data_IF_455828832470
#
_entry.id   IF_455828832470
#
_cell.length_a   1.000
_cell.length_b   1.000
_cell.length_c   1.000
_cell.angle_alpha   90.00
_cell.angle_beta   90.00
_cell.angle_gamma   90.00
#
_symmetry.space_group_name_H-M   'P 1'
#
loop_
_entity.id
_entity.type
_entity.pdbx_description
1 polymer ?
#
# COMPACT_ATOMS: atom_id res chain seq x y z
N UNK A 1 3.98 -7.65 -2.16
CA UNK A 1 3.11 -6.87 -3.15
C UNK A 1 1.92 -7.32 -2.71
N UNK A 2 0.65 -7.12 -2.32
CA UNK A 2 -1.14 -7.73 -2.26
C UNK A 2 -2.04 -6.44 -2.14
N UNK A 3 -2.74 -6.76 -3.10
CA UNK A 3 -3.53 -5.64 -3.39
C UNK A 3 -5.40 -6.12 -2.25
N UNK A 4 -6.14 -4.86 -2.27
CA UNK A 4 -6.80 -5.11 -1.24
C UNK A 4 -6.82 -5.75 0.55
N UNK A 5 -5.75 -5.24 0.85
CA UNK A 5 -5.32 -5.47 2.20
C UNK A 5 -6.35 -4.91 3.23
N UNK A 6 -6.86 -5.56 4.45
CA UNK A 6 -7.74 -5.29 5.33
C UNK A 6 -7.51 -3.72 6.00
N UNK A 7 -8.53 -3.20 6.23
CA UNK A 7 -8.43 -1.95 6.60
C UNK A 7 -9.77 -1.60 7.56
N UNK A 8 -9.51 -0.75 8.15
CA UNK A 8 -10.49 -0.44 9.54
C UNK A 8 -10.36 1.13 9.33
N UNK A 9 -11.56 1.66 9.77
CA UNK A 9 -11.99 3.24 9.77
C UNK A 9 -11.72 3.53 11.03
N UNK A 10 -11.08 4.82 11.38
CA UNK A 10 -10.53 5.32 12.90
C UNK A 10 -11.00 6.72 12.40
N UNK A 11 -12.06 7.21 13.34
CA UNK A 11 -12.26 8.45 13.53
C UNK A 11 -12.47 9.20 11.91
N UNK A 12 -13.24 8.30 11.26
CA UNK A 12 -13.50 9.31 9.65
C UNK A 12 -12.06 8.82 9.07
N UNK A 13 -10.99 8.32 9.17
CA UNK A 13 -9.99 7.99 8.51
C UNK A 13 -9.76 6.37 7.98
N UNK A 14 -9.20 5.95 6.81
CA UNK A 14 -8.54 4.21 6.45
C UNK A 14 -7.27 4.53 6.67
N UNK A 15 -7.54 3.39 7.71
CA UNK A 15 -5.85 2.92 7.77
C UNK A 15 -6.21 1.58 7.78
N UNK A 16 -4.64 1.13 7.25
CA UNK A 16 -4.48 -0.65 7.32
C UNK A 16 -4.80 -1.08 8.72
N UNK A 17 -5.21 -2.76 8.14
CA UNK A 17 -5.33 -3.39 9.89
C UNK A 17 -3.99 -3.77 10.19
N UNK A 18 -3.15 -3.25 11.32
CA UNK A 18 -1.92 -3.44 11.81
C UNK A 18 -1.31 -4.52 12.27
N UNK A 19 -0.29 -5.00 11.80
CA UNK A 19 0.27 -6.35 11.84
C UNK A 19 0.83 -6.12 13.72
N UNK A 20 1.25 -7.23 14.11
CA UNK A 20 1.75 -7.43 15.37
C UNK A 20 2.51 -6.82 15.47
N UNK A 21 3.06 -5.73 16.09
CA UNK A 21 4.46 -4.82 16.74
C UNK A 21 4.51 -4.32 15.15
N UNK A 22 3.48 -3.76 14.39
CA UNK A 22 3.64 -2.67 13.79
C UNK A 22 2.95 -1.20 14.17
N UNK A 23 4.54 -0.26 14.02
CA UNK A 23 3.62 0.83 14.37
C UNK A 23 4.06 2.12 13.20
N UNK A 24 2.88 2.22 13.08
CA UNK A 24 2.74 4.19 12.29
C UNK A 24 3.39 4.92 12.48
N UNK A 25 3.70 5.47 11.42
CA UNK A 25 5.16 6.36 11.46
C UNK A 25 4.41 7.95 10.58
N UNK A 26 3.85 8.05 9.41
CA UNK A 26 3.41 8.28 8.41
C UNK A 26 2.27 8.36 7.60
N UNK A 27 0.99 9.37 7.61
CA UNK A 27 0.16 9.12 6.76
C UNK A 27 0.15 10.52 6.32
N UNK A 28 0.09 10.26 5.07
CA UNK A 28 0.24 11.63 3.70
C UNK A 28 -0.78 11.33 2.37
N UNK A 29 -1.86 12.63 2.66
CA UNK A 29 -3.07 12.79 1.89
C UNK A 29 -3.14 12.75 0.64
N UNK A 30 -3.60 12.45 -0.64
CA UNK A 30 -3.34 13.48 -2.02
C UNK A 30 -1.65 13.23 -2.78
N UNK A 31 -1.44 11.56 -2.58
CA UNK A 31 -0.78 10.84 -3.21
C UNK A 31 -1.20 10.22 -4.58
N UNK A 32 -0.42 10.44 -5.57
CA UNK A 32 -0.62 10.09 -6.80
C UNK A 32 0.27 8.73 -6.41
N UNK A 33 -0.38 7.45 -6.60
CA UNK A 33 0.07 6.19 -6.90
C UNK A 33 0.29 5.58 -8.02
N UNK A 34 0.67 4.84 -9.26
CA UNK A 34 1.08 4.38 -9.95
C UNK A 34 1.49 2.91 -9.97
N UNK A 35 0.86 1.94 -10.35
CA UNK A 35 1.47 0.37 -9.94
C UNK A 35 1.67 0.12 -11.40
N UNK A 36 2.38 -0.48 -11.58
CA UNK A 36 2.86 -1.23 -13.18
C UNK A 36 3.11 -2.86 -12.70
N UNK A 37 2.47 -3.56 -13.43
CA UNK A 37 2.11 -4.65 -13.86
C UNK A 37 3.37 -5.59 -14.49
N UNK A 38 3.86 -6.75 -14.51
CA UNK A 38 5.03 -6.96 -15.55
C UNK A 38 4.62 -7.42 -16.75
N UNK A 39 3.29 -6.79 -17.12
CA UNK A 39 2.30 -6.62 -18.34
C UNK A 39 2.09 -5.17 -19.25
N UNK A 40 3.19 -4.91 -18.53
CA UNK A 40 3.25 -2.97 -18.70
C UNK A 40 1.68 -2.28 -18.56
N UNK A 41 0.82 -3.11 -17.98
CA UNK A 41 -0.17 -2.49 -17.61
C UNK A 41 -0.05 -1.28 -16.52
N UNK A 42 -0.42 -0.51 -16.47
CA UNK A 42 -0.71 0.91 -15.45
C UNK A 42 -1.64 0.82 -14.97
N UNK A 43 -1.53 0.95 -13.48
CA UNK A 43 -3.32 1.47 -13.02
C UNK A 43 -3.01 2.86 -12.06
N UNK A 44 -3.26 3.74 -12.45
CA UNK A 44 -3.01 5.04 -11.42
C UNK A 44 -4.67 5.36 -10.91
N UNK A 45 -3.74 5.85 -9.42
CA UNK A 45 -5.17 6.29 -8.72
C UNK A 45 -4.46 7.41 -7.74
N UNK A 46 -5.20 8.23 -6.96
CA UNK A 46 -5.12 8.86 -6.00
C UNK A 46 -5.85 8.84 -5.07
N UNK A 47 -5.13 8.77 -3.48
CA UNK A 47 -5.32 8.76 -2.27
C UNK A 47 -4.82 8.34 -1.11
N UNK A 48 -4.71 8.27 -0.09
CA UNK A 48 -3.66 8.11 0.72
C UNK A 48 -2.24 7.15 1.02
N UNK A 49 -1.13 7.80 1.23
CA UNK A 49 -0.27 7.18 1.26
C UNK A 49 0.18 6.39 2.83
N UNK A 50 0.05 5.71 3.70
CA UNK A 50 0.22 5.28 5.42
C UNK A 50 1.44 4.32 4.80
N UNK A 51 3.00 5.29 5.89
CA UNK A 51 4.50 4.35 6.13
C UNK A 51 3.84 3.78 7.37
N UNK A 52 3.93 2.58 7.65
CA UNK A 52 4.16 2.02 8.91
C UNK A 52 5.72 1.17 9.28
N UNK A 53 6.14 0.63 10.34
CA UNK A 53 7.83 -0.16 10.40
C UNK A 53 8.11 -0.87 9.59
N UNK A 54 7.09 -1.78 8.78
CA UNK A 54 7.06 -3.07 8.17
C UNK A 54 6.81 -2.89 6.87
N UNK A 55 5.63 -1.84 6.19
CA UNK A 55 5.41 -1.72 4.85
C UNK A 55 5.10 -0.23 5.02
N UNK A 56 4.81 0.03 3.37
CA UNK A 56 3.96 0.97 2.85
C UNK A 56 2.81 0.53 2.14
N UNK A 57 1.61 1.51 2.87
CA UNK A 57 0.32 0.66 2.11
C UNK A 57 -0.40 1.99 1.36
N UNK A 58 -0.86 2.26 0.41
CA UNK A 58 -1.97 2.92 -0.08
C UNK A 58 -2.75 2.28 -0.13
N UNK A 59 -4.27 3.34 0.06
CA UNK A 59 -5.49 3.35 -0.02
C UNK A 59 -5.95 4.40 -0.68
N UNK A 60 -7.03 3.55 -2.06
CA UNK A 60 -7.56 4.55 -3.16
C UNK A 60 -8.61 5.35 -2.01
N UNK A 61 -9.05 7.10 -2.54
CA UNK A 61 -9.53 8.01 -2.12
C UNK A 61 -10.98 7.30 -2.68
N UNK A 62 -11.49 6.83 -3.22
CA UNK A 62 -12.96 5.99 -4.05
C UNK A 62 -12.89 4.58 -3.28
N UNK A 63 -12.61 4.30 -1.90
CA UNK A 63 -12.79 2.85 -1.39
C UNK A 63 -14.14 2.71 -1.03
N UNK A 64 -15.02 3.80 -0.72
CA UNK A 64 -16.19 3.23 -0.93
C UNK A 64 -17.32 3.67 -1.88
N UNK A 65 -16.74 3.73 -2.38
CA UNK A 65 -17.38 3.61 -4.39
C UNK A 65 -17.17 2.13 -4.83
N UNK A 66 -16.72 1.27 -3.86
CA UNK A 66 -16.02 -0.37 -4.41
C UNK A 66 -15.37 -0.63 -5.60
N UNK A 67 -14.28 0.07 -5.90
CA UNK A 67 -13.57 0.27 -6.79
C UNK A 67 -12.83 -1.07 -6.77
N UNK A 68 -12.56 -1.57 -8.19
CA UNK A 68 -11.77 -3.10 -7.89
C UNK A 68 -10.46 -2.74 -7.24
N UNK A 69 -9.65 -2.34 -7.10
CA UNK A 69 -8.65 -1.77 -6.17
C UNK A 69 -9.00 -0.77 -5.31
N UNK A 70 -8.82 -1.38 -3.98
CA UNK A 70 -9.81 -0.10 -2.46
C UNK A 70 -8.04 0.00 -2.19
N UNK A 71 -7.08 -0.92 -2.19
CA UNK A 71 -5.51 -0.68 -1.44
C UNK A 71 -4.79 -0.69 -1.90
N UNK A 72 -3.39 -0.93 -1.95
CA UNK A 72 -1.86 -1.93 -2.40
C UNK A 72 -1.12 -1.47 -0.97
N UNK A 73 -0.53 -3.15 -0.82
CA UNK A 73 0.53 -3.09 0.51
C UNK A 73 2.03 -3.25 -0.03
N UNK A 74 3.07 -2.67 -0.24
CA UNK A 74 4.10 -2.91 -0.24
C UNK A 74 5.11 -3.49 0.51
N UNK A 75 5.65 -4.62 1.22
CA UNK A 75 6.01 -4.94 2.11
C UNK A 75 7.82 -3.98 2.18
N UNK A 76 8.49 -3.12 3.28
CA UNK A 76 9.39 -2.62 3.17
C UNK A 76 10.59 -3.65 3.00
N UNK A 77 10.68 -4.76 3.22
CA UNK A 77 11.75 -6.02 3.38
C UNK A 77 11.80 -6.39 1.23
N UNK A 78 10.34 -6.14 0.71
CA UNK A 78 10.69 -6.42 -0.90
C UNK A 78 10.61 -5.47 -1.41
N UNK A 79 10.81 -4.33 -1.26
CA UNK A 79 11.12 -3.28 -1.95
C UNK A 79 12.24 -3.01 -2.03
N UNK A 80 13.00 -2.94 -3.82
CA UNK A 80 14.39 -2.50 -4.26
C UNK A 80 14.33 -1.24 -5.29
N UNK A 81 16.00 -0.96 -6.04
CA UNK A 81 15.63 0.14 -7.26
C UNK A 81 15.03 1.42 -6.62
N UNK A 82 14.68 1.45 -5.38
CA UNK A 82 14.20 3.07 -5.02
C UNK A 82 15.04 3.90 -5.91
N UNK A 83 14.09 4.99 -6.30
CA UNK A 83 14.83 6.43 -6.83
C UNK A 83 13.69 7.43 -6.91
N UNK A 84 14.02 8.40 -6.44
CA UNK A 84 13.23 9.27 -5.59
C UNK A 84 13.93 10.51 -6.41
N UNK A 85 12.91 11.31 -7.30
CA UNK A 85 13.07 12.42 -8.28
C UNK A 85 12.55 13.37 -7.58
N UNK A 86 13.72 14.58 -7.28
CA UNK A 86 13.20 15.49 -6.92
C UNK A 86 13.27 16.98 -7.65
N UNK A 87 12.31 17.26 -8.40
CA UNK A 87 12.33 18.42 -9.16
C UNK A 87 12.47 19.93 -8.56
N UNK A 88 13.20 20.96 -8.77
CA UNK A 88 13.40 21.87 -8.23
C UNK A 88 11.99 22.67 -8.48
N UNK A 89 10.60 22.50 -9.19
CA UNK A 89 9.53 23.18 -9.21
C UNK A 89 8.62 22.08 -9.51
N UNK A 90 8.89 21.42 -8.97
CA UNK A 90 7.25 20.07 -9.71
C UNK A 90 7.61 18.97 -7.65
N UNK A 91 6.72 18.49 -8.21
CA UNK A 91 5.88 17.25 -7.13
C UNK A 91 7.05 15.90 -7.17
N UNK A 92 7.53 16.07 -5.94
CA UNK A 92 8.67 14.74 -5.64
C UNK A 92 7.70 13.33 -6.23
N UNK A 93 8.41 12.44 -6.59
CA UNK A 93 8.23 11.21 -7.01
C UNK A 93 9.40 9.57 -6.17
N UNK A 94 8.55 8.89 -5.65
CA UNK A 94 9.09 8.22 -6.20
C UNK A 94 8.89 6.75 -6.01
N UNK A 95 9.77 6.12 -6.81
CA UNK A 95 9.79 5.01 -7.88
C UNK A 95 10.45 4.13 -7.15
N UNK A 96 9.99 2.67 -6.89
CA UNK A 96 10.73 1.71 -6.58
C UNK A 96 9.86 0.10 -7.54
N UNK A 97 10.89 -0.81 -7.66
CA UNK A 97 10.15 -2.29 -7.88
C UNK A 97 9.74 -3.00 -6.67
N UNK A 98 8.94 -3.24 -6.45
CA UNK A 98 8.54 -4.31 -4.96
C UNK A 98 8.41 -6.03 -5.76
N UNK A 99 8.40 -7.01 -4.78
CA UNK A 99 8.24 -8.05 -5.04
C UNK A 99 6.52 -8.79 -4.29
N UNK A 100 6.15 -9.40 -5.02
CA UNK A 100 4.58 -9.59 -4.93
C UNK A 100 4.80 -10.78 -4.16
N UNK A 101 4.20 -10.73 -3.56
CA UNK A 101 4.06 -11.30 -1.86
C UNK A 101 2.92 -12.62 -2.89
N UNK A 102 3.16 -13.83 -2.72
CA UNK A 102 2.49 -15.10 -2.81
C UNK A 102 1.64 -15.64 -1.68
N UNK A 103 0.40 -15.15 -1.90
CA UNK A 103 -0.67 -15.79 -1.09
C UNK A 103 -0.57 -17.05 -1.28
N UNK A 104 0.25 -18.59 -0.89
CA UNK A 104 -0.09 -19.49 -0.06
C UNK A 104 1.17 -19.66 0.66
N UNK A 105 0.47 -20.32 2.08
CA UNK A 105 1.11 -20.49 3.35
C UNK A 105 0.95 -19.34 4.26
N UNK A 106 0.47 -18.50 4.70
CA UNK A 106 0.09 -18.46 6.44
C UNK A 106 -1.62 -18.32 6.61
N UNK A 107 -2.00 -19.24 6.58
CA UNK A 107 -3.19 -19.91 6.85
C UNK A 107 -3.12 -21.19 7.83
N UNK A 108 -2.70 -21.34 8.98
CA UNK A 108 -3.18 -22.18 9.43
C UNK A 108 -4.38 -21.75 10.42
N UNK A 109 -5.68 -22.12 9.97
CA UNK A 109 -6.85 -22.64 10.35
C UNK A 109 -6.70 -23.69 11.65
N UNK A 110 -6.32 -23.34 12.80
CA UNK A 110 -7.22 -23.92 13.87
C UNK A 110 -6.59 -23.31 14.86
N UNK A 111 -7.77 -22.16 15.91
CA UNK A 111 -7.96 -23.42 16.98
C UNK A 111 -9.59 -23.92 17.08
N UNK A 112 -9.98 -24.94 17.50
CA UNK A 112 -11.15 -25.27 18.27
C UNK A 112 -11.45 -24.50 19.28
N UNK A 113 -12.93 -24.83 19.40
CA UNK A 113 -13.67 -24.22 20.95
C UNK A 113 -13.78 -22.89 21.15
#
# INVERSE_FOLDING_TARGET
MACNVPLIRVQDEWLPLPYENELFILSRKGVVCEIKNERCNSTRSDGVLVLTTQRLVFIDKRIDQHAAMQSFEAPLYGIWNEKFHQPILSANSLSCDVQPVSLYSRRPFCLCC
#
